data_IF_938729496210
#
_entry.id   IF_938729496210
#
_cell.length_a   1.000
_cell.length_b   1.000
_cell.length_c   1.000
_cell.angle_alpha   90.00
_cell.angle_beta   90.00
_cell.angle_gamma   90.00
#
_symmetry.space_group_name_H-M   'P 1'
#
loop_
_entity.id
_entity.type
_entity.pdbx_description
1 polymer ?
#
# COMPACT_ATOMS: atom_id res chain seq x y z
N UNK A 1 27.48 -16.46 77.18
CA UNK A 1 28.80 -16.51 76.59
C UNK A 1 29.22 -17.31 75.38
N UNK A 2 28.99 -17.11 74.27
CA UNK A 2 29.79 -17.42 72.60
C UNK A 2 28.98 -18.63 72.63
N UNK A 3 28.59 -18.52 71.27
CA UNK A 3 28.77 -18.85 69.62
C UNK A 3 28.25 -20.03 69.38
N UNK A 4 27.57 -20.23 68.11
CA UNK A 4 27.42 -20.58 66.41
C UNK A 4 27.11 -21.63 66.20
N UNK A 5 25.62 -21.07 65.80
CA UNK A 5 25.08 -21.71 64.84
C UNK A 5 25.59 -20.53 63.71
N UNK A 6 26.08 -21.52 62.74
CA UNK A 6 26.70 -21.05 61.62
C UNK A 6 26.34 -22.22 60.33
N UNK A 7 25.59 -22.51 59.59
CA UNK A 7 25.40 -22.87 58.50
C UNK A 7 24.09 -23.29 58.10
N UNK A 8 23.52 -22.67 56.81
CA UNK A 8 22.16 -23.12 56.39
C UNK A 8 21.55 -21.42 56.64
N UNK A 9 21.68 -20.07 56.10
CA UNK A 9 21.07 -19.26 55.73
C UNK A 9 21.74 -18.15 55.01
N UNK A 10 22.43 -18.61 54.10
CA UNK A 10 23.13 -17.74 53.13
C UNK A 10 23.20 -18.87 51.40
N UNK A 11 22.09 -18.29 50.75
CA UNK A 11 22.03 -18.76 49.42
C UNK A 11 20.92 -18.52 48.84
N UNK A 12 19.90 -18.26 49.84
CA UNK A 12 18.53 -18.02 49.20
C UNK A 12 17.88 -16.71 49.16
N UNK A 13 18.77 -15.41 49.52
CA UNK A 13 17.69 -14.33 49.91
C UNK A 13 18.13 -13.14 48.67
N UNK A 14 19.64 -13.53 48.22
CA UNK A 14 19.84 -12.43 47.16
C UNK A 14 19.24 -12.39 45.61
N UNK A 15 18.20 -12.99 45.19
CA UNK A 15 17.73 -13.18 44.43
C UNK A 15 16.18 -12.45 44.22
N UNK A 16 15.66 -11.79 45.21
CA UNK A 16 14.56 -11.74 45.46
C UNK A 16 14.25 -10.24 46.08
N UNK A 17 15.40 -9.14 45.93
CA UNK A 17 15.22 -8.16 46.92
C UNK A 17 16.08 -7.20 45.65
N UNK A 18 16.54 -7.66 44.60
CA UNK A 18 17.08 -6.28 43.43
C UNK A 18 15.37 -5.97 42.64
N UNK A 19 14.51 -6.32 43.02
CA UNK A 19 13.25 -6.50 41.69
C UNK A 19 12.20 -5.01 42.33
N UNK A 20 11.59 -4.27 43.80
CA UNK A 20 11.26 -3.49 43.98
C UNK A 20 12.08 -2.61 44.95
N UNK A 21 12.95 -1.93 44.41
CA UNK A 21 13.68 -0.85 44.84
C UNK A 21 14.01 0.70 42.99
N UNK A 22 13.29 1.03 42.59
CA UNK A 22 13.03 2.01 41.25
C UNK A 22 11.92 2.62 41.94
N UNK A 23 10.81 2.87 42.60
CA UNK A 23 9.92 3.82 42.63
C UNK A 23 10.11 4.60 43.56
N UNK A 24 10.88 5.77 43.27
CA UNK A 24 10.24 7.18 43.72
C UNK A 24 10.63 8.39 42.77
N UNK A 25 9.24 8.80 42.40
CA UNK A 25 9.23 10.20 41.55
C UNK A 25 10.14 11.25 40.92
N UNK A 26 10.20 10.72 39.77
CA UNK A 26 11.03 11.15 38.75
C UNK A 26 10.35 12.15 37.89
N UNK A 27 10.22 13.50 38.19
CA UNK A 27 10.25 14.70 37.85
C UNK A 27 10.56 15.53 37.20
N UNK A 28 10.63 15.86 36.16
CA UNK A 28 11.41 16.74 35.24
C UNK A 28 12.83 17.30 35.83
N UNK A 29 13.75 16.29 35.00
CA UNK A 29 15.42 16.75 34.60
C UNK A 29 16.07 15.99 33.89
N UNK A 30 16.23 16.86 32.63
CA UNK A 30 17.16 17.16 31.73
C UNK A 30 18.63 17.31 32.14
N UNK A 31 19.60 16.23 31.87
CA UNK A 31 20.69 16.47 32.47
C UNK A 31 21.55 17.29 33.67
N UNK A 32 21.23 16.07 34.73
CA UNK A 32 21.34 16.39 35.80
C UNK A 32 22.56 14.96 36.26
N UNK A 33 23.08 15.66 37.77
CA UNK A 33 24.35 14.83 38.48
C UNK A 33 23.54 13.50 38.76
N UNK A 34 22.01 13.27 39.30
CA UNK A 34 20.97 12.46 39.54
C UNK A 34 21.11 11.34 38.47
N UNK A 35 20.68 11.88 37.08
CA UNK A 35 20.57 11.25 35.81
C UNK A 35 21.64 10.34 35.38
N UNK A 36 23.24 10.73 35.41
CA UNK A 36 24.12 10.40 35.40
C UNK A 36 24.17 9.15 36.65
N UNK A 37 24.35 9.50 37.48
CA UNK A 37 24.62 8.81 38.65
C UNK A 37 23.61 7.22 38.78
N UNK A 38 22.20 7.66 38.20
CA UNK A 38 21.20 6.54 38.05
C UNK A 38 21.80 5.25 36.91
N UNK A 39 21.57 6.11 35.62
CA UNK A 39 22.34 5.22 34.62
C UNK A 39 23.58 4.70 35.06
N UNK A 40 24.66 4.93 35.49
CA UNK A 40 25.94 4.63 36.12
C UNK A 40 25.46 3.17 37.07
N UNK A 41 24.35 3.10 37.46
CA UNK A 41 24.00 2.15 38.48
C UNK A 41 23.32 1.18 37.61
N UNK A 42 22.53 1.42 36.77
CA UNK A 42 21.82 0.88 35.62
C UNK A 42 22.88 0.05 34.64
N UNK A 43 23.96 0.63 34.32
CA UNK A 43 24.99 -0.02 33.57
C UNK A 43 25.43 -1.18 34.76
N UNK A 44 25.94 -0.41 35.64
CA UNK A 44 26.74 -1.62 36.80
C UNK A 44 25.50 -2.82 36.99
N UNK A 45 24.43 -2.56 37.13
CA UNK A 45 23.29 -3.59 37.51
C UNK A 45 23.32 -4.37 36.03
N UNK A 46 23.13 -3.91 35.15
CA UNK A 46 23.54 -4.34 33.38
C UNK A 46 24.29 -5.95 33.41
N UNK A 47 25.55 -5.35 33.87
CA UNK A 47 26.64 -6.09 33.31
C UNK A 47 27.04 -7.26 34.70
N UNK A 48 26.16 -7.27 35.75
CA UNK A 48 26.22 -8.30 36.51
C UNK A 48 24.92 -9.01 36.63
N UNK A 49 23.90 -8.87 36.37
CA UNK A 49 22.55 -9.73 35.68
C UNK A 49 23.51 -10.90 35.14
N UNK A 50 22.53 -12.11 35.58
CA UNK A 50 22.70 -13.06 34.58
C UNK A 50 22.03 -13.22 33.91
N UNK A 51 20.61 -12.42 34.11
CA UNK A 51 19.59 -12.21 32.83
C UNK A 51 19.79 -12.16 31.80
N UNK A 52 19.19 -12.32 30.10
CA UNK A 52 19.22 -11.82 29.18
C UNK A 52 17.98 -11.09 29.03
N UNK A 53 17.34 -10.35 30.39
CA UNK A 53 15.92 -8.97 29.92
C UNK A 53 16.65 -8.34 31.09
N UNK A 54 16.68 -7.30 30.81
CA UNK A 54 16.82 -6.34 31.98
C UNK A 54 15.50 -5.01 31.91
N UNK A 55 14.53 -5.15 33.14
CA UNK A 55 13.70 -3.94 32.84
C UNK A 55 13.72 -2.91 33.41
N UNK A 56 13.60 -1.73 32.56
CA UNK A 56 13.59 -0.04 33.72
C UNK A 56 12.83 0.27 33.62
N UNK A 57 11.47 1.26 34.94
CA UNK A 57 10.61 1.40 34.61
C UNK A 57 11.23 3.16 34.68
N UNK A 58 10.31 3.84 33.82
CA UNK A 58 10.51 5.05 33.51
C UNK A 58 8.73 6.27 33.85
N UNK A 59 9.15 7.27 33.97
CA UNK A 59 8.12 7.79 35.07
C UNK A 59 7.29 8.69 34.33
N UNK A 60 8.03 9.30 32.88
CA UNK A 60 6.88 10.01 32.14
C UNK A 60 7.80 10.38 30.60
N UNK A 61 8.71 10.89 30.84
CA UNK A 61 9.43 11.49 30.16
C UNK A 61 11.37 11.22 30.26
N UNK A 62 11.28 10.33 29.63
CA UNK A 62 12.84 10.07 30.11
C UNK A 62 13.79 9.98 28.74
N UNK A 63 14.94 10.56 28.98
CA UNK A 63 16.15 10.74 27.76
C UNK A 63 16.47 9.52 28.48
N UNK A 64 17.14 8.26 27.42
CA UNK A 64 18.32 7.63 28.12
C UNK A 64 19.69 8.22 27.36
N UNK A 65 20.79 8.43 28.06
CA UNK A 65 21.51 9.24 27.57
C UNK A 65 22.63 8.32 26.37
N UNK A 66 23.22 9.11 25.37
CA UNK A 66 23.73 8.06 24.24
C UNK A 66 24.93 7.28 24.93
N UNK A 67 25.94 8.32 25.89
CA UNK A 67 26.56 7.75 27.00
C UNK A 67 25.95 6.40 27.83
N UNK A 68 24.73 5.84 28.06
CA UNK A 68 24.10 5.00 28.60
C UNK A 68 24.42 3.80 27.33
N UNK A 69 23.79 4.49 26.87
CA UNK A 69 23.10 3.45 25.29
C UNK A 69 24.97 2.78 24.97
N UNK A 70 25.96 3.85 24.93
CA UNK A 70 27.28 3.19 24.58
C UNK A 70 28.00 2.11 25.47
N UNK A 71 27.33 2.55 26.85
CA UNK A 71 27.88 1.79 27.69
C UNK A 71 27.20 0.16 27.79
N UNK A 72 26.52 -0.11 27.19
CA UNK A 72 25.83 -1.55 27.06
C UNK A 72 25.33 -2.05 26.06
N UNK A 73 26.02 -1.93 24.63
CA UNK A 73 25.83 -1.99 23.58
C UNK A 73 26.28 -3.73 23.16
N UNK A 74 27.74 -3.98 24.01
CA UNK A 74 28.32 -5.42 23.99
C UNK A 74 27.60 -6.12 24.70
N UNK A 75 26.48 -5.96 25.83
CA UNK A 75 26.06 -7.12 26.17
C UNK A 75 25.08 -8.21 26.25
N UNK A 76 24.76 -7.83 25.00
CA UNK A 76 24.19 -9.02 24.24
C UNK A 76 22.75 -9.16 24.91
N UNK A 77 22.21 -8.10 25.37
CA UNK A 77 21.22 -8.36 26.01
C UNK A 77 19.50 -7.67 25.97
N UNK A 78 18.50 -8.15 26.22
CA UNK A 78 17.05 -7.13 25.50
C UNK A 78 17.08 -6.26 26.96
N UNK A 79 16.98 -4.99 26.83
CA UNK A 79 16.65 -3.77 27.35
C UNK A 79 15.21 -3.51 27.35
N UNK A 80 14.30 -4.16 28.05
CA UNK A 80 13.13 -3.49 28.07
C UNK A 80 12.99 -2.04 28.92
N UNK A 81 11.97 -1.67 28.47
CA UNK A 81 12.02 0.40 28.89
C UNK A 81 10.33 -0.23 29.20
N UNK A 82 9.88 0.07 30.46
CA UNK A 82 8.30 0.46 30.68
C UNK A 82 8.00 1.99 30.71
N UNK A 83 7.63 2.43 29.98
CA UNK A 83 7.05 4.22 30.43
C UNK A 83 5.38 4.48 30.40
N UNK A 84 4.36 4.97 30.97
CA UNK A 84 3.07 5.13 31.03
C UNK A 84 2.40 4.85 29.92
N UNK A 85 2.00 3.77 29.77
CA UNK A 85 1.30 3.30 28.31
C UNK A 85 2.11 3.26 27.56
N UNK A 86 3.49 3.02 27.79
CA UNK A 86 4.80 1.94 26.21
C UNK A 86 5.31 1.54 27.18
N UNK A 87 5.49 0.21 26.48
CA UNK A 87 6.83 -0.66 26.84
C UNK A 87 7.58 -0.85 25.51
N UNK A 88 9.44 -0.58 25.74
CA UNK A 88 10.11 -0.55 24.80
C UNK A 88 10.66 -2.10 24.36
N UNK A 89 11.00 -2.79 23.88
CA UNK A 89 12.26 -3.94 23.82
C UNK A 89 13.60 -3.64 22.39
N UNK A 90 14.58 -3.54 22.94
CA UNK A 90 15.67 -3.30 22.21
C UNK A 90 17.23 -4.20 22.49
N UNK A 91 17.32 -4.76 21.63
CA UNK A 91 18.57 -5.80 21.80
C UNK A 91 20.07 -4.59 21.87
N UNK A 92 20.92 -4.67 22.58
CA UNK A 92 21.52 -4.50 23.01
C UNK A 92 22.73 -4.36 21.98
N UNK A 93 22.64 -5.28 21.35
CA UNK A 93 23.43 -5.85 20.08
C UNK A 93 23.52 -4.88 18.63
N UNK A 94 22.50 -4.74 18.76
CA UNK A 94 21.75 -3.57 18.17
C UNK A 94 22.34 -1.98 17.81
N UNK A 95 22.23 -2.02 19.02
CA UNK A 95 23.26 -0.24 19.09
C UNK A 95 24.65 -0.38 18.59
N UNK A 96 25.51 -1.31 18.48
CA UNK A 96 26.85 -1.92 17.70
C UNK A 96 26.77 -0.78 16.79
N UNK A 97 28.02 0.00 16.67
CA UNK A 97 28.43 0.82 14.89
C UNK A 97 27.25 1.64 14.86
N UNK A 98 26.32 2.06 15.17
CA UNK A 98 25.56 2.49 14.87
C UNK A 98 25.64 4.29 15.93
N UNK A 99 25.11 5.27 14.98
CA UNK A 99 25.30 6.60 15.51
C UNK A 99 24.52 6.71 16.50
N UNK A 100 24.43 6.84 17.99
CA UNK A 100 23.49 6.45 19.21
C UNK A 100 22.92 8.36 19.53
N UNK A 101 22.05 8.61 19.60
CA UNK A 101 20.90 9.58 19.97
C UNK A 101 20.75 9.33 21.36
N UNK A 102 20.29 10.43 22.11
CA UNK A 102 19.57 10.12 23.69
C UNK A 102 18.17 9.93 22.82
N UNK A 103 17.55 8.88 24.02
CA UNK A 103 16.26 7.98 23.66
C UNK A 103 15.42 8.83 24.48
N UNK A 104 14.65 9.79 23.66
CA UNK A 104 13.53 10.18 24.76
C UNK A 104 12.65 9.12 24.20
N UNK A 105 11.86 8.75 25.58
CA UNK A 105 10.49 8.08 25.58
C UNK A 105 9.19 9.26 25.97
N UNK A 106 8.46 9.39 24.53
CA UNK A 106 7.07 9.77 24.88
C UNK A 106 6.01 9.62 24.24
N UNK A 107 5.22 8.87 24.99
CA UNK A 107 3.99 8.65 24.37
C UNK A 107 2.88 10.01 25.30
N UNK A 108 2.64 10.95 23.97
CA UNK A 108 1.98 12.04 24.36
C UNK A 108 0.56 11.73 23.35
N UNK A 109 -0.57 11.29 23.64
CA UNK A 109 -1.46 11.32 22.75
C UNK A 109 -1.54 12.61 22.25
N UNK A 110 -1.57 12.77 20.98
CA UNK A 110 -2.01 13.91 20.36
C UNK A 110 -3.00 14.70 20.88
N UNK A 111 -2.90 16.17 21.29
CA UNK A 111 -3.93 16.71 21.57
C UNK A 111 -4.98 16.80 20.70
N UNK A 112 -6.75 17.17 20.94
CA UNK A 112 -7.62 16.89 20.00
C UNK A 112 -7.60 17.90 18.46
N UNK A 113 -7.34 19.07 19.31
CA UNK A 113 -6.72 19.86 18.00
C UNK A 113 -5.44 18.75 16.72
N UNK A 114 -4.86 18.44 17.07
CA UNK A 114 -4.07 17.92 16.44
C UNK A 114 -4.02 16.19 15.70
N UNK A 115 -5.19 15.86 16.40
CA UNK A 115 -5.69 14.78 15.92
C UNK A 115 -6.93 15.17 14.73
N UNK A 116 -7.46 16.48 15.22
CA UNK A 116 -8.49 16.99 14.54
C UNK A 116 -7.52 17.19 13.20
N UNK A 117 -6.33 17.96 13.05
CA UNK A 117 -5.78 18.02 12.30
C UNK A 117 -5.27 17.23 11.22
N UNK A 118 -4.52 16.00 11.52
CA UNK A 118 -4.60 14.80 10.80
C UNK A 118 -5.83 14.16 10.66
N UNK A 119 -6.77 14.45 11.14
CA UNK A 119 -7.92 13.39 10.61
C UNK A 119 -8.47 14.53 9.41
N UNK A 120 -8.59 15.64 9.72
CA UNK A 120 -8.50 16.45 8.31
C UNK A 120 -7.51 16.76 7.00
N UNK A 121 -6.49 16.26 7.52
CA UNK A 121 -5.44 15.77 6.65
C UNK A 121 -5.80 14.29 6.01
N UNK A 122 -5.85 13.19 6.43
CA UNK A 122 -6.24 12.30 6.46
C UNK A 122 -7.69 12.24 5.53
N UNK A 123 -8.21 12.92 6.02
CA UNK A 123 -10.05 12.88 4.85
C UNK A 123 -9.57 14.30 4.38
N UNK A 124 -8.56 14.72 3.89
CA UNK A 124 -8.22 15.98 3.11
C UNK A 124 -9.67 17.20 2.77
N UNK A 125 -9.56 17.74 3.83
CA UNK A 125 -10.80 19.15 4.10
C UNK A 125 -12.14 18.30 4.67
N UNK A 126 -12.42 17.11 4.68
CA UNK A 126 -13.65 16.55 5.26
C UNK A 126 -14.00 17.26 6.26
N UNK A 127 -14.51 17.92 7.19
CA UNK A 127 -15.10 18.05 8.41
C UNK A 127 -15.45 16.80 9.38
N UNK A 128 -15.39 15.41 8.90
CA UNK A 128 -15.48 14.25 9.27
C UNK A 128 -14.11 13.47 9.96
N UNK A 129 -14.53 13.91 11.54
CA UNK A 129 -13.42 13.04 12.31
C UNK A 129 -13.61 11.92 12.64
N UNK A 130 -12.48 11.20 12.08
CA UNK A 130 -12.37 9.97 12.05
C UNK A 130 -11.18 9.85 13.59
N UNK A 131 -11.40 8.79 14.26
CA UNK A 131 -10.65 8.02 15.58
C UNK A 131 -9.36 7.65 15.14
N UNK A 132 -8.65 8.32 15.82
CA UNK A 132 -7.33 8.55 15.74
C UNK A 132 -6.57 8.71 16.61
N UNK A 133 -5.70 7.45 17.09
CA UNK A 133 -4.81 7.23 18.06
C UNK A 133 -3.79 8.03 17.69
N UNK A 134 -2.98 9.38 18.48
CA UNK A 134 -1.82 9.85 17.37
C UNK A 134 -0.57 9.49 18.97
N UNK A 135 0.34 9.06 18.56
CA UNK A 135 1.46 9.22 19.57
C UNK A 135 2.97 9.70 18.91
N UNK A 136 4.21 10.29 19.28
CA UNK A 136 5.18 10.71 18.83
C UNK A 136 6.31 9.15 19.07
N UNK A 137 7.36 8.73 18.55
CA UNK A 137 7.98 8.02 19.26
C UNK A 137 9.28 8.71 18.87
N UNK A 138 10.58 8.54 19.74
CA UNK A 138 11.85 9.28 19.47
C UNK A 138 12.45 10.61 20.15
N UNK A 139 14.05 10.69 19.59
CA UNK A 139 14.60 12.04 19.64
C UNK A 139 15.29 12.15 18.34
N UNK A 140 14.62 13.75 17.65
CA UNK A 140 15.51 14.03 16.48
C UNK A 140 16.79 14.08 15.98
N UNK A 141 17.29 13.01 16.82
CA UNK A 141 18.95 12.60 16.48
C UNK A 141 19.27 11.58 16.61
N UNK A 142 18.43 10.76 16.28
CA UNK A 142 18.27 9.18 16.57
C UNK A 142 18.32 9.15 15.01
N UNK A 143 19.37 8.28 14.05
CA UNK A 143 19.22 8.07 12.80
C UNK A 143 18.79 6.95 12.53
N UNK A 144 18.27 6.27 11.35
CA UNK A 144 17.47 5.25 10.85
C UNK A 144 18.02 4.11 11.30
N UNK A 145 17.08 3.07 11.83
CA UNK A 145 17.82 1.49 11.90
C UNK A 145 17.47 0.80 13.11
N UNK A 146 16.95 1.14 14.09
CA UNK A 146 16.64 0.43 15.62
C UNK A 146 15.63 0.24 15.60
N UNK A 147 15.76 -1.46 15.36
CA UNK A 147 14.39 -1.99 15.90
C UNK A 147 14.02 -1.90 17.07
N UNK A 148 13.07 -0.65 17.10
CA UNK A 148 11.76 -0.69 18.23
C UNK A 148 10.49 -1.39 18.60
N UNK A 149 10.35 -2.75 19.44
CA UNK A 149 8.85 -2.83 19.68
C UNK A 149 8.42 -2.08 20.28
N UNK A 150 7.38 -1.31 20.16
CA UNK A 150 6.31 -0.46 21.20
C UNK A 150 5.47 -1.47 21.28
N UNK A 151 4.91 -1.19 22.54
CA UNK A 151 3.50 -1.81 22.76
C UNK A 151 2.95 -0.44 23.72
N UNK A 152 1.68 -0.06 22.79
CA UNK A 152 0.74 0.89 23.47
C UNK A 152 -0.46 0.49 23.65
N UNK A 153 -0.97 1.15 24.54
CA UNK A 153 -2.41 0.84 25.65
C UNK A 153 -3.29 1.72 24.86
N UNK A 154 -4.39 1.34 23.76
CA UNK A 154 -5.26 1.52 23.59
C UNK A 154 -6.65 2.06 24.17
N UNK A 155 -7.81 2.58 23.83
CA UNK A 155 -8.96 2.55 24.64
C UNK A 155 -9.46 1.66 24.41
N UNK A 156 -10.34 0.64 25.08
CA UNK A 156 -11.09 -0.54 25.14
C UNK A 156 -12.09 -1.09 23.81
N UNK A 157 -12.16 0.35 23.23
CA UNK A 157 -13.39 0.21 21.73
C UNK A 157 -12.49 0.01 20.75
N UNK A 158 -11.00 -0.43 20.77
CA UNK A 158 -10.29 -1.03 19.66
C UNK A 158 -9.64 -2.32 19.92
N UNK A 159 -10.36 -2.55 21.04
CA UNK A 159 -9.79 -4.09 21.52
C UNK A 159 -10.14 -4.93 20.78
N UNK A 160 -9.23 -5.81 19.51
CA UNK A 160 -9.94 -7.40 19.26
C UNK A 160 -9.99 -6.71 17.42
N UNK A 161 -9.48 -5.27 16.98
CA UNK A 161 -9.62 -4.90 16.14
C UNK A 161 -8.15 -4.99 15.37
N UNK A 162 -8.39 -4.85 13.60
CA UNK A 162 -7.17 -4.49 12.93
C UNK A 162 -7.12 -2.93 12.54
N UNK A 163 -5.82 -2.45 13.04
CA UNK A 163 -5.28 -0.79 12.48
C UNK A 163 -4.43 -0.90 12.31
N UNK A 164 -4.38 -0.21 11.10
CA UNK A 164 -3.71 0.81 10.28
C UNK A 164 -2.45 1.37 11.46
N UNK A 165 -1.13 1.58 11.37
CA UNK A 165 -0.41 2.24 11.33
C UNK A 165 0.34 3.19 10.86
N UNK A 166 0.49 4.36 11.00
CA UNK A 166 1.23 4.90 10.12
C UNK A 166 1.98 6.22 10.78
N UNK A 167 2.89 6.31 9.71
CA UNK A 167 4.32 7.73 10.55
C UNK A 167 4.02 8.61 9.27
N UNK A 168 3.34 9.78 10.29
CA UNK A 168 3.55 11.74 9.49
C UNK A 168 4.59 11.98 9.78
N UNK A 169 5.07 12.17 8.29
CA UNK A 169 6.50 13.08 8.02
C UNK A 169 5.94 14.90 7.87
N UNK A 170 6.38 15.77 8.93
CA UNK A 170 5.70 16.92 8.66
C UNK A 170 6.25 18.11 7.93
N UNK A 171 7.80 17.64 7.31
CA UNK A 171 8.82 18.24 6.73
C UNK A 171 7.63 18.29 5.45
N UNK A 172 7.20 17.02 4.78
CA UNK A 172 7.19 16.61 3.88
C UNK A 172 5.76 16.62 3.53
N UNK A 173 5.29 16.62 4.29
CA UNK A 173 3.95 16.29 4.65
C UNK A 173 3.38 14.92 3.79
N UNK A 174 3.78 14.19 4.29
CA UNK A 174 3.31 12.85 3.41
C UNK A 174 3.47 11.63 4.81
N UNK A 175 2.41 10.89 4.32
CA UNK A 175 1.41 9.60 5.02
C UNK A 175 2.97 7.97 4.86
N UNK A 176 3.48 7.82 5.55
CA UNK A 176 3.94 6.34 5.37
C UNK A 176 3.17 5.36 5.96
N UNK A 177 2.67 4.38 5.82
CA UNK A 177 2.24 3.16 6.11
C UNK A 177 3.47 2.20 6.72
N UNK A 178 3.21 1.76 8.33
CA UNK A 178 4.20 1.69 8.83
C UNK A 178 3.74 -0.04 8.97
N UNK A 179 2.91 -0.69 9.54
CA UNK A 179 2.36 -1.92 10.03
C UNK A 179 0.88 -2.18 9.84
N UNK A 180 -0.12 -3.23 10.16
CA UNK A 180 -1.39 -3.77 10.06
C UNK A 180 -1.24 -4.57 11.46
N UNK A 181 -1.66 -3.85 12.59
CA UNK A 181 -1.16 -4.94 13.89
C UNK A 181 -2.67 -4.79 14.49
N UNK A 182 -2.87 -6.36 15.28
CA UNK A 182 -4.39 -6.28 15.78
C UNK A 182 -3.95 -6.01 17.37
N UNK A 183 -4.96 -4.82 17.78
CA UNK A 183 -5.43 -4.30 18.94
C UNK A 183 -5.83 -5.93 20.07
N UNK A 184 -4.81 -6.42 20.69
CA UNK A 184 -5.53 -7.36 21.53
C UNK A 184 -6.95 -7.20 22.88
N UNK A 185 -7.41 -7.89 23.01
CA UNK A 185 -8.35 -7.68 24.18
C UNK A 185 -8.26 -7.17 25.50
N UNK A 186 -7.15 -7.08 25.25
CA UNK A 186 -6.56 -6.02 26.82
C UNK A 186 -5.97 -4.76 26.78
N UNK A 187 -6.70 -3.91 25.79
CA UNK A 187 -6.20 -3.05 25.09
C UNK A 187 -4.68 -2.71 24.36
N UNK A 188 -4.14 -4.09 24.57
CA UNK A 188 -2.43 -3.38 24.33
C UNK A 188 -2.51 -3.57 22.35
N UNK A 189 -1.75 -2.91 21.79
CA UNK A 189 -1.27 -2.86 20.26
C UNK A 189 0.37 -2.71 20.21
N UNK A 190 0.83 -3.80 19.58
CA UNK A 190 2.43 -3.81 19.70
C UNK A 190 2.86 -3.82 18.33
N UNK A 191 3.97 -2.56 18.21
CA UNK A 191 4.35 -2.17 16.60
C UNK A 191 5.56 -2.43 16.61
N UNK A 192 6.41 -2.84 15.66
CA UNK A 192 8.28 -2.40 15.25
C UNK A 192 8.04 -0.79 14.60
N UNK A 193 8.61 -0.01 15.84
CA UNK A 193 9.48 1.18 15.23
C UNK A 193 10.67 1.14 14.42
N UNK A 194 11.30 1.86 13.34
CA UNK A 194 12.35 2.11 12.82
C UNK A 194 13.21 3.28 12.44
N UNK A 195 11.94 4.22 12.93
CA UNK A 195 12.41 6.01 12.77
C UNK A 195 11.80 6.58 14.06
N UNK A 196 12.30 8.12 14.38
CA UNK A 196 11.54 8.98 14.98
C UNK A 196 10.35 9.27 13.87
N UNK A 197 9.48 9.67 14.69
CA UNK A 197 8.10 10.27 13.99
C UNK A 197 6.90 10.63 14.67
N UNK A 198 6.29 11.47 14.04
CA UNK A 198 4.39 11.06 14.30
C UNK A 198 4.33 10.33 14.23
N UNK A 199 3.77 8.98 14.90
CA UNK A 199 2.86 7.84 14.48
C UNK A 199 1.37 8.18 15.22
N UNK A 200 0.25 7.44 13.95
CA UNK A 200 -0.80 7.31 14.34
C UNK A 200 -1.37 5.79 14.01
N UNK A 201 -2.27 5.38 15.01
CA UNK A 201 -3.39 3.96 14.67
C UNK A 201 -5.01 4.72 13.78
N UNK A 202 -5.00 3.84 13.00
CA UNK A 202 -6.48 4.52 12.67
C UNK A 202 -7.22 3.09 11.96
N UNK A 203 -8.70 3.33 12.27
CA UNK A 203 -9.14 1.79 11.44
C UNK A 203 -9.44 1.95 9.93
N UNK A 204 -8.80 3.43 9.42
CA UNK A 204 -9.36 3.79 8.15
C UNK A 204 -8.03 3.78 7.27
N UNK A 205 -8.27 3.12 5.90
CA UNK A 205 -6.97 3.31 4.82
C UNK A 205 -6.25 5.06 4.99
N UNK A 206 -5.17 5.62 5.44
CA UNK A 206 -4.50 6.58 4.93
C UNK A 206 -3.82 6.11 3.44
N UNK A 207 -3.14 7.18 3.12
CA UNK A 207 -4.02 8.46 2.66
C UNK A 207 -5.53 8.25 2.33
N UNK A 208 -6.88 9.31 2.78
CA UNK A 208 -7.43 9.08 2.53
C UNK A 208 -7.76 10.23 1.27
N UNK A 209 -8.42 10.05 0.16
CA UNK A 209 -8.62 11.52 -1.03
C UNK A 209 -10.01 11.66 -0.27
N UNK A 210 -10.33 13.35 -0.41
CA UNK A 210 -11.43 13.91 -0.18
C UNK A 210 -12.09 14.06 -1.65
N UNK A 211 -13.17 13.04 -2.08
CA UNK A 211 -14.07 12.85 -3.41
C UNK A 211 -13.97 14.35 -4.05
N UNK A 212 -14.74 15.44 -3.39
CA UNK A 212 -14.85 16.74 -3.66
C UNK A 212 -13.85 17.65 -4.18
N UNK A 213 -12.40 17.53 -3.27
CA UNK A 213 -11.17 17.89 -4.34
C UNK A 213 -10.71 17.47 -5.40
N UNK A 214 -11.27 15.59 -5.99
CA UNK A 214 -10.32 15.16 -7.39
C UNK A 214 -10.69 16.34 -8.37
N UNK A 215 -9.26 15.89 -9.24
CA UNK A 215 -8.95 16.94 -10.20
C UNK A 215 -9.01 16.29 -11.66
N UNK A 216 -9.84 16.44 -12.05
CA UNK A 216 -9.43 16.35 -13.83
C UNK A 216 -7.86 17.13 -14.12
N UNK A 217 -7.10 15.73 -14.57
CA UNK A 217 -5.37 15.80 -15.05
C UNK A 217 -5.40 15.38 -16.75
N UNK A 218 -6.32 14.39 -17.06
CA UNK A 218 -6.36 14.23 -18.46
C UNK A 218 -7.58 14.01 -18.89
N UNK A 219 -8.23 14.46 -19.75
CA UNK A 219 -9.00 14.31 -20.44
C UNK A 219 -9.23 14.31 -21.84
N UNK A 220 -9.43 12.62 -22.49
CA UNK A 220 -9.63 12.84 -24.09
C UNK A 220 -11.12 12.92 -24.35
N UNK A 221 -11.80 13.64 -24.76
CA UNK A 221 -12.93 13.33 -25.62
C UNK A 221 -13.55 13.12 -27.06
N UNK A 222 -12.23 12.74 -27.65
CA UNK A 222 -12.19 12.37 -29.13
C UNK A 222 -12.64 13.34 -30.02
N UNK A 223 -12.76 14.52 -29.92
CA UNK A 223 -13.86 15.68 -30.43
C UNK A 223 -13.06 15.87 -31.74
N UNK A 224 -11.55 15.32 -32.34
CA UNK A 224 -11.33 15.51 -34.03
C UNK A 224 -11.57 14.30 -34.64
N UNK A 225 -12.29 14.33 -35.88
CA UNK A 225 -12.13 13.56 -37.08
C UNK A 225 -10.97 12.66 -37.61
N UNK A 226 -10.18 11.35 -38.09
CA UNK A 226 -9.54 11.36 -38.01
C UNK A 226 -8.91 10.49 -37.16
N UNK A 227 -7.54 9.90 -37.16
CA UNK A 227 -6.17 9.13 -36.27
C UNK A 227 -6.56 9.35 -35.01
N UNK A 228 -6.60 8.67 -34.47
CA UNK A 228 -6.53 8.78 -32.98
C UNK A 228 -4.91 9.59 -32.72
N UNK A 229 -5.33 10.78 -31.87
CA UNK A 229 -4.31 11.92 -31.73
C UNK A 229 -2.94 11.17 -31.24
N UNK A 230 -2.07 11.47 -32.43
CA UNK A 230 -0.51 11.23 -32.14
C UNK A 230 0.33 11.88 -31.01
N UNK A 231 -0.06 12.55 -30.74
CA UNK A 231 0.45 13.28 -29.28
C UNK A 231 0.13 12.73 -27.77
N UNK A 232 -0.91 12.27 -27.72
CA UNK A 232 -1.64 11.29 -26.83
C UNK A 232 -1.63 9.67 -27.25
N UNK A 233 -1.57 8.84 -28.01
CA UNK A 233 -1.75 7.96 -28.07
C UNK A 233 -0.55 6.99 -29.31
N UNK A 234 -0.06 6.19 -29.05
CA UNK A 234 0.45 5.14 -30.00
C UNK A 234 -0.31 3.64 -29.90
N UNK A 235 0.73 3.13 -31.12
CA UNK A 235 0.34 1.83 -31.87
C UNK A 235 1.28 0.61 -31.43
N UNK A 236 0.29 -0.42 -30.39
CA UNK A 236 1.00 -1.80 -30.95
C UNK A 236 0.72 -2.61 -31.93
N UNK A 237 1.72 -2.95 -32.82
CA UNK A 237 1.76 -3.49 -34.33
C UNK A 237 2.28 -4.58 -33.95
N UNK A 238 1.73 -5.43 -35.08
CA UNK A 238 2.02 -6.82 -35.10
C UNK A 238 0.54 -7.90 -35.05
N UNK A 239 1.03 -8.89 -35.20
CA UNK A 239 0.29 -10.02 -34.80
C UNK A 239 0.89 -11.65 -34.30
N UNK A 240 1.61 -11.64 -33.35
CA UNK A 240 2.68 -12.74 -33.30
C UNK A 240 1.75 -13.60 -31.71
N UNK A 241 0.46 -13.14 -31.52
CA UNK A 241 -0.39 -13.98 -31.13
C UNK A 241 -0.62 -13.17 -29.20
N UNK A 242 0.66 -12.29 -29.26
CA UNK A 242 0.79 -11.42 -27.94
C UNK A 242 0.70 -12.24 -26.83
N UNK A 243 1.15 -13.12 -26.54
CA UNK A 243 1.34 -14.29 -25.21
C UNK A 243 0.03 -14.64 -25.47
N UNK A 244 -1.19 -14.63 -25.72
CA UNK A 244 -2.03 -15.50 -25.91
C UNK A 244 -2.66 -16.59 -26.98
N UNK A 245 -1.88 -16.52 -27.75
CA UNK A 245 -2.42 -16.98 -28.88
C UNK A 245 -3.68 -16.48 -29.80
N UNK A 246 -3.61 -14.80 -29.94
CA UNK A 246 -4.51 -14.03 -30.47
C UNK A 246 -4.48 -14.34 -31.91
N UNK A 247 -5.57 -13.95 -32.57
CA UNK A 247 -5.32 -14.23 -34.09
C UNK A 247 -5.47 -13.18 -34.88
N UNK A 248 -5.71 -11.62 -34.52
CA UNK A 248 -5.71 -10.72 -35.30
C UNK A 248 -4.09 -10.15 -35.25
N UNK A 249 -4.14 -9.14 -36.13
CA UNK A 249 -2.67 -8.26 -36.70
C UNK A 249 -3.35 -7.24 -36.64
N UNK A 250 -2.48 -6.43 -35.27
CA UNK A 250 -2.67 -5.14 -34.14
C UNK A 250 -2.44 -3.74 -35.67
N UNK A 251 -3.14 -3.15 -36.20
CA UNK A 251 -2.30 -2.21 -37.60
C UNK A 251 -2.70 -0.43 -36.75
N UNK A 252 -2.35 0.42 -37.14
CA UNK A 252 -1.87 1.61 -37.24
C UNK A 252 -3.16 2.26 -38.63
N UNK A 253 -4.00 1.41 -38.80
CA UNK A 253 -4.90 2.12 -40.24
C UNK A 253 -5.87 2.52 -39.74
N UNK A 254 -6.61 3.57 -40.50
CA UNK A 254 -8.11 4.21 -40.08
C UNK A 254 -9.45 3.09 -40.11
N UNK A 255 -8.76 2.06 -40.71
CA UNK A 255 -9.88 0.92 -40.69
C UNK A 255 -9.72 0.79 -39.62
N UNK A 256 -8.84 0.34 -38.50
CA UNK A 256 -8.83 -0.14 -37.29
C UNK A 256 -9.28 0.53 -36.09
N UNK A 257 -8.31 1.76 -36.23
CA UNK A 257 -8.97 2.33 -35.48
C UNK A 257 -9.09 4.13 -35.76
N UNK A 258 -10.02 4.91 -35.26
CA UNK A 258 -10.41 6.00 -35.70
C UNK A 258 -11.52 7.11 -34.98
N UNK A 259 -10.59 8.30 -34.99
CA UNK A 259 -12.16 8.93 -34.53
C UNK A 259 -12.65 9.75 -35.38
N UNK A 260 -14.30 9.21 -35.22
CA UNK A 260 -15.76 9.63 -35.76
C UNK A 260 -16.70 10.13 -34.75
N UNK A 261 -17.52 11.10 -35.05
CA UNK A 261 -18.52 11.71 -34.01
C UNK A 261 -18.25 11.72 -32.74
N UNK A 262 -17.14 12.42 -32.38
CA UNK A 262 -16.92 12.56 -31.10
C UNK A 262 -16.59 11.36 -29.81
N UNK A 263 -16.30 10.20 -31.07
CA UNK A 263 -15.63 9.14 -29.96
C UNK A 263 -14.55 8.62 -30.62
N UNK A 264 -13.98 7.30 -30.00
CA UNK A 264 -12.59 6.70 -30.68
C UNK A 264 -13.56 5.38 -31.09
N UNK A 265 -13.33 4.78 -32.13
CA UNK A 265 -13.95 3.50 -33.15
C UNK A 265 -12.72 2.68 -33.08
N UNK A 266 -12.47 1.42 -32.58
CA UNK A 266 -11.73 0.32 -32.14
C UNK A 266 -12.07 -0.46 -33.74
N UNK A 267 -11.92 -1.21 -34.41
CA UNK A 267 -12.67 -2.16 -35.32
C UNK A 267 -11.84 -3.30 -35.11
N UNK A 268 -12.59 -4.37 -34.64
CA UNK A 268 -11.70 -5.23 -35.24
C UNK A 268 -12.99 -6.19 -36.92
N UNK A 269 -11.53 -6.93 -38.16
CA UNK A 269 -12.15 -6.72 -39.05
C UNK A 269 -12.03 -8.17 -39.70
N UNK A 270 -12.29 -9.07 -40.09
CA UNK A 270 -12.12 -10.42 -40.99
C UNK A 270 -11.85 -10.55 -42.14
N UNK A 271 -10.24 -9.42 -42.23
CA UNK A 271 -9.29 -9.77 -43.49
C UNK A 271 -7.71 -9.75 -43.37
N UNK A 272 -7.25 -11.05 -44.51
CA UNK A 272 -6.64 -11.65 -44.48
C UNK A 272 -5.28 -10.46 -44.81
N UNK A 273 -4.18 -9.98 -43.69
CA UNK A 273 -3.52 -9.22 -43.39
C UNK A 273 -2.11 -9.96 -42.68
N UNK A 274 -1.02 -9.80 -43.59
CA UNK A 274 0.46 -10.83 -43.39
C UNK A 274 -0.23 -12.28 -43.30
N UNK A 275 0.09 -12.99 -42.05
CA UNK A 275 0.25 -13.86 -41.36
C UNK A 275 -1.15 -14.42 -40.96
N UNK A 276 -2.04 -13.13 -41.01
CA UNK A 276 -3.21 -13.53 -40.24
C UNK A 276 -4.54 -13.20 -40.60
N UNK A 277 -5.72 -13.56 -40.16
CA UNK A 277 -7.09 -13.88 -40.84
C UNK A 277 -7.67 -12.50 -40.35
N UNK A 278 -7.33 -11.65 -39.70
CA UNK A 278 -8.32 -10.95 -39.02
C UNK A 278 -7.09 -9.36 -38.83
N UNK A 279 -7.26 -8.44 -38.39
CA UNK A 279 -7.35 -7.17 -38.25
C UNK A 279 -8.08 -6.16 -36.95
N UNK A 280 -6.79 -5.94 -36.30
CA UNK A 280 -7.95 -4.79 -35.43
C UNK A 280 -6.63 -3.54 -34.72
N UNK A 281 -7.33 -3.15 -33.99
CA UNK A 281 -5.63 -1.74 -32.88
C UNK A 281 -5.63 -1.89 -31.60
N UNK A 282 -4.21 -2.05 -31.40
CA UNK A 282 -4.16 -1.90 -30.07
C UNK A 282 -3.28 -0.45 -29.43
N UNK A 283 -4.35 0.48 -28.96
CA UNK A 283 -3.78 2.07 -28.48
C UNK A 283 -3.14 2.17 -27.15
N UNK A 284 -2.36 2.30 -26.92
CA UNK A 284 -1.23 2.90 -25.82
C UNK A 284 -1.07 4.16 -25.43
N UNK A 285 -1.98 4.49 -24.70
CA UNK A 285 -1.61 6.02 -23.90
C UNK A 285 0.18 6.59 -23.87
N UNK A 286 0.33 7.63 -24.46
CA UNK A 286 2.04 8.38 -24.50
C UNK A 286 1.96 8.68 -22.95
N UNK A 287 0.82 9.33 -22.08
CA UNK A 287 0.95 9.55 -20.47
C UNK A 287 0.79 8.45 -19.75
N UNK A 288 1.53 8.39 -18.51
CA UNK A 288 1.24 7.22 -17.65
C UNK A 288 0.92 8.05 -16.14
N UNK A 289 0.17 7.26 -15.54
CA UNK A 289 0.25 7.95 -13.88
C UNK A 289 0.45 7.24 -13.16
N UNK A 290 0.51 7.55 -12.20
CA UNK A 290 1.02 6.63 -10.87
C UNK A 290 -0.70 7.41 -9.54
N UNK A 291 -1.52 6.43 -9.28
CA UNK A 291 -2.55 6.81 -9.08
C UNK A 291 -3.47 6.96 -9.62
N UNK A 292 -4.83 7.21 -8.98
CA UNK A 292 -6.12 8.58 -9.78
C UNK A 292 -6.84 7.29 -9.99
N UNK A 293 -8.29 8.17 -10.48
CA UNK A 293 -9.19 7.46 -10.61
C UNK A 293 -9.33 7.70 -12.44
N UNK A 294 -9.54 6.48 -13.32
CA UNK A 294 -9.68 6.48 -14.53
C UNK A 294 -10.96 6.36 -14.60
N UNK A 295 -11.77 7.08 -16.03
CA UNK A 295 -12.84 6.96 -16.21
C UNK A 295 -13.18 6.27 -17.41
N UNK A 296 -13.33 5.16 -18.22
CA UNK A 296 -13.41 5.07 -19.89
C UNK A 296 -14.38 5.07 -20.09
N UNK A 297 -15.75 5.54 -20.70
CA UNK A 297 -17.04 5.40 -21.30
C UNK A 297 -17.02 4.73 -22.38
N UNK A 298 -17.57 3.49 -22.86
CA UNK A 298 -17.08 2.96 -23.70
C UNK A 298 -18.45 1.94 -23.84
N UNK A 299 -18.44 1.57 -25.34
CA UNK A 299 -19.56 0.36 -25.44
C UNK A 299 -19.01 -0.71 -26.42
N UNK A 300 -19.34 -1.78 -26.27
CA UNK A 300 -18.35 -2.91 -26.42
C UNK A 300 -19.06 -3.61 -27.72
N UNK A 301 -17.88 -4.62 -28.19
CA UNK A 301 -17.91 -5.33 -29.49
C UNK A 301 -18.71 -6.55 -28.60
N UNK A 302 -19.86 -7.62 -29.77
CA UNK A 302 -20.72 -8.66 -29.17
C UNK A 302 -19.58 -9.68 -29.79
N UNK A 303 -20.47 -11.12 -29.88
CA UNK A 303 -19.96 -12.45 -30.32
C UNK A 303 -18.58 -13.10 -30.39
N UNK A 304 -19.18 -14.40 -29.81
CA UNK A 304 -18.22 -15.35 -30.34
C UNK A 304 -16.81 -15.16 -30.50
N UNK A 305 -15.66 -15.47 -30.07
CA UNK A 305 -14.23 -14.84 -30.46
C UNK A 305 -13.68 -13.41 -30.19
N UNK A 306 -14.56 -12.32 -30.10
CA UNK A 306 -14.30 -10.97 -29.92
C UNK A 306 -13.50 -10.78 -28.49
N UNK A 307 -12.64 -10.26 -27.69
CA UNK A 307 -12.19 -9.40 -26.70
C UNK A 307 -11.67 -8.44 -26.50
N UNK A 308 -12.66 -7.60 -26.34
CA UNK A 308 -12.38 -6.16 -26.00
C UNK A 308 -11.86 -6.10 -24.65
N UNK A 309 -10.68 -5.07 -24.21
CA UNK A 309 -10.02 -4.91 -23.09
C UNK A 309 -9.87 -3.10 -23.15
N UNK A 310 -10.05 -2.82 -21.73
CA UNK A 310 -9.13 -1.96 -21.20
C UNK A 310 -8.37 -2.25 -19.68
N UNK A 311 -7.03 -1.57 -19.70
CA UNK A 311 -6.33 -2.19 -18.85
C UNK A 311 -5.23 -1.24 -18.96
N UNK A 312 -4.06 -1.90 -18.00
CA UNK A 312 -2.79 -0.73 -18.00
C UNK A 312 -1.78 -1.59 -17.62
N UNK A 313 -1.05 -1.06 -18.00
CA UNK A 313 0.68 -1.70 -18.09
C UNK A 313 1.62 -0.57 -17.77
N UNK A 314 2.47 -0.89 -16.44
CA UNK A 314 3.72 -0.22 -16.10
C UNK A 314 4.50 0.20 -17.21
N UNK A 315 4.82 1.44 -16.87
CA UNK A 315 5.93 2.71 -17.92
C UNK A 315 7.19 1.57 -17.70
N UNK A 316 7.85 1.27 -16.49
CA UNK A 316 9.06 0.87 -16.67
C UNK A 316 9.02 -0.22 -16.62
N UNK A 317 9.87 -1.80 -16.46
CA UNK A 317 9.72 -3.19 -15.90
C UNK A 317 10.51 -3.07 -14.59
N UNK A 318 10.41 -2.48 -14.02
CA UNK A 318 11.03 -1.98 -12.76
C UNK A 318 11.19 -2.94 -11.69
N UNK A 319 10.73 -3.73 -11.58
CA UNK A 319 10.77 -5.23 -10.82
C UNK A 319 10.91 -6.51 -11.79
N UNK A 320 10.89 -6.47 -13.03
CA UNK A 320 11.26 -7.18 -14.18
C UNK A 320 10.02 -7.28 -14.93
N UNK A 321 10.16 -8.23 -15.70
CA UNK A 321 9.08 -8.40 -16.79
C UNK A 321 7.59 -9.43 -16.30
N UNK A 322 6.74 -8.91 -17.30
CA UNK A 322 5.80 -9.62 -16.74
C UNK A 322 5.47 -10.97 -16.29
N UNK A 323 5.05 -11.31 -15.32
CA UNK A 323 3.89 -10.70 -14.26
C UNK A 323 4.42 -10.19 -13.17
N UNK A 324 6.02 -9.29 -12.98
CA UNK A 324 6.45 -8.71 -12.32
C UNK A 324 6.34 -7.36 -11.56
N UNK A 325 6.07 -6.89 -12.69
CA UNK A 325 6.22 -5.44 -12.91
C UNK A 325 4.41 -5.10 -12.82
N UNK A 326 3.80 -5.91 -12.83
CA UNK A 326 2.21 -5.71 -12.32
C UNK A 326 1.02 -5.49 -14.00
N UNK A 327 -0.10 -5.62 -13.78
CA UNK A 327 -0.68 -5.17 -14.96
C UNK A 327 -1.88 -4.49 -13.85
N UNK A 328 -3.17 -3.98 -14.87
CA UNK A 328 -4.23 -3.85 -14.31
C UNK A 328 -5.62 -3.71 -15.17
N UNK A 329 -6.63 -4.91 -14.79
CA UNK A 329 -7.05 -5.07 -15.97
C UNK A 329 -8.13 -3.83 -15.31
N UNK A 330 -9.32 -3.02 -15.96
CA UNK A 330 -10.11 -2.16 -15.79
C UNK A 330 -11.16 -2.81 -16.37
N UNK A 331 -11.53 -3.10 -17.22
CA UNK A 331 -12.55 -4.25 -18.11
C UNK A 331 -11.49 -5.42 -18.95
N UNK A 332 -12.26 -6.02 -19.06
CA UNK A 332 -12.35 -7.06 -19.77
C UNK A 332 -13.74 -8.05 -19.71
N UNK A 333 -13.85 -7.64 -21.56
CA UNK A 333 -14.97 -9.14 -21.82
C UNK A 333 -15.04 -9.47 -23.00
N UNK A 334 -15.14 -11.14 -23.09
CA UNK A 334 -15.13 -12.36 -23.87
C UNK A 334 -16.41 -12.18 -24.87
N UNK A 335 -16.73 -11.99 -26.19
CA UNK A 335 -18.23 -12.22 -26.67
C UNK A 335 -18.89 -13.66 -26.47
N UNK A 336 -17.91 -14.78 -26.61
CA UNK A 336 -18.87 -15.74 -25.76
C UNK A 336 -19.23 -15.96 -24.32
N UNK A 337 -19.16 -14.84 -23.22
CA UNK A 337 -19.70 -14.99 -21.96
C UNK A 337 -20.03 -13.70 -22.31
N UNK A 338 -21.26 -13.36 -22.77
CA UNK A 338 -22.13 -11.89 -22.93
C UNK A 338 -22.65 -11.24 -21.92
N UNK A 339 -21.89 -10.34 -21.75
CA UNK A 339 -22.59 -9.72 -20.73
C UNK A 339 -21.81 -9.09 -19.08
N UNK A 340 -20.70 -10.77 -19.36
CA UNK A 340 -19.81 -10.69 -18.14
C UNK A 340 -18.41 -10.08 -18.20
N UNK A 341 -18.66 -9.10 -17.31
CA UNK A 341 -17.69 -8.19 -17.26
C UNK A 341 -16.55 -8.11 -16.26
N UNK A 342 -15.32 -8.79 -16.73
CA UNK A 342 -14.10 -8.83 -15.40
C UNK A 342 -13.37 -7.70 -15.27
N UNK A 343 -12.95 -6.98 -14.25
CA UNK A 343 -11.84 -6.64 -13.52
C UNK A 343 -10.75 -7.70 -13.31
N UNK A 344 -9.55 -7.49 -13.01
CA UNK A 344 -8.25 -8.66 -12.59
C UNK A 344 -6.76 -7.91 -12.41
N UNK A 345 -6.12 -7.84 -11.48
CA UNK A 345 -4.92 -7.54 -11.41
C UNK A 345 -3.58 -8.40 -11.61
N UNK A 346 -2.64 -8.45 -11.88
CA UNK A 346 -1.60 -9.56 -11.95
C UNK A 346 -0.51 -9.21 -11.25
N UNK A 347 0.28 -9.79 -10.56
CA UNK A 347 1.82 -9.57 -10.06
C UNK A 347 2.20 -11.06 -9.76
N UNK A 348 3.93 -10.47 -9.36
CA UNK A 348 4.78 -12.04 -9.54
C UNK A 348 4.30 -12.91 -8.73
N UNK A 349 3.02 -12.50 -7.34
CA UNK A 349 2.04 -13.58 -6.52
C UNK A 349 0.77 -13.78 -7.22
N UNK A 350 0.42 -12.97 -7.78
CA UNK A 350 -1.16 -13.22 -7.84
C UNK A 350 -1.27 -13.15 -9.40
N UNK A 351 -1.24 -13.93 -10.48
CA UNK A 351 -1.51 -14.25 -11.68
C UNK A 351 -2.01 -15.40 -12.47
N UNK A 352 -2.38 -15.46 -13.40
CA UNK A 352 -3.46 -16.41 -13.71
C UNK A 352 -2.96 -17.67 -14.23
N UNK A 353 -0.99 -17.87 -14.41
CA UNK A 353 -0.55 -19.06 -14.63
C UNK A 353 -0.76 -20.07 -13.49
N UNK A 354 -0.78 -19.02 -12.34
CA UNK A 354 -0.50 -19.23 -10.83
C UNK A 354 -1.98 -19.67 -10.52
N UNK A 355 -3.13 -19.30 -11.07
CA UNK A 355 -4.33 -19.71 -10.30
C UNK A 355 -4.60 -18.36 -9.22
N UNK A 356 -3.92 -17.70 -8.60
CA UNK A 356 -3.71 -16.64 -8.04
C UNK A 356 -4.14 -15.38 -8.31
N UNK A 357 -4.77 -14.98 -9.03
CA UNK A 357 -4.64 -13.34 -9.51
C UNK A 357 -6.32 -12.87 -8.70
N UNK A 358 -5.95 -12.18 -8.48
CA UNK A 358 -6.88 -11.13 -7.56
C UNK A 358 -8.45 -10.99 -8.86
N UNK A 359 -9.59 -11.16 -8.82
CA UNK A 359 -10.32 -11.15 -9.87
C UNK A 359 -11.82 -11.01 -9.67
N UNK A 360 -12.45 -10.19 -10.08
CA UNK A 360 -13.71 -10.25 -9.97
C UNK A 360 -14.34 -10.05 -11.15
N UNK A 361 -16.33 -10.45 -11.35
CA UNK A 361 -17.35 -10.30 -12.28
C UNK A 361 -18.26 -9.67 -11.85
N UNK A 362 -18.68 -8.71 -12.95
CA UNK A 362 -20.00 -8.15 -12.37
C UNK A 362 -20.80 -7.87 -14.42
N UNK A 363 -22.08 -8.73 -13.96
CA UNK A 363 -23.16 -8.84 -14.83
C UNK A 363 -23.60 -7.76 -15.57
N UNK A 364 -23.54 -7.12 -16.91
CA UNK A 364 -23.87 -6.21 -17.15
C UNK A 364 -24.47 -6.82 -18.70
N UNK A 365 -25.83 -6.40 -18.93
CA UNK A 365 -26.64 -7.16 -20.35
C UNK A 365 -26.33 -6.44 -21.46
N UNK A 366 -26.18 -5.13 -21.35
CA UNK A 366 -26.75 -4.12 -22.46
C UNK A 366 -24.88 -3.78 -23.18
N UNK A 367 -24.00 -4.21 -22.67
CA UNK A 367 -22.82 -3.72 -22.97
C UNK A 367 -22.79 -3.25 -24.62
N UNK A 368 -22.55 -3.83 -25.56
CA UNK A 368 -23.13 -4.21 -27.16
C UNK A 368 -24.28 -3.22 -27.08
N UNK A 369 -24.66 -2.82 -26.78
CA UNK A 369 -25.84 -1.74 -27.17
C UNK A 369 -25.77 -0.13 -26.24
N UNK A 370 -25.07 -0.26 -25.39
CA UNK A 370 -25.07 0.84 -24.61
C UNK A 370 -23.64 1.52 -23.55
N UNK A 371 -23.73 2.79 -23.69
CA UNK A 371 -22.30 3.12 -23.04
C UNK A 371 -22.50 2.91 -21.44
N UNK A 372 -21.07 2.61 -21.32
CA UNK A 372 -20.98 2.25 -19.68
C UNK A 372 -19.83 2.71 -19.47
N UNK A 373 -19.66 3.21 -18.19
CA UNK A 373 -18.15 3.79 -17.29
C UNK A 373 -17.68 3.05 -16.39
N UNK A 374 -16.56 2.36 -17.04
CA UNK A 374 -15.95 1.21 -16.56
C UNK A 374 -15.10 2.69 -15.89
N UNK A 375 -14.63 2.13 -14.52
CA UNK A 375 -13.56 2.85 -13.64
C UNK A 375 -12.96 2.16 -12.59
N UNK A 376 -11.49 2.89 -12.60
CA UNK A 376 -10.83 1.85 -11.20
C UNK A 376 -10.26 3.17 -10.58
N UNK A 377 -10.28 3.48 -8.59
CA UNK A 377 -9.90 4.22 -7.96
C UNK A 377 -8.48 3.33 -7.82
N UNK A 378 -7.32 3.91 -8.31
CA UNK A 378 -5.94 3.26 -7.64
C UNK A 378 -5.27 4.00 -6.45
N UNK A 379 -4.97 3.44 -5.71
CA UNK A 379 -4.72 4.34 -4.67
C UNK A 379 -2.91 3.66 -3.98
N UNK A 380 -2.35 3.89 -3.34
CA UNK A 380 -1.01 3.10 -2.69
C UNK A 380 -1.46 1.70 -2.29
N UNK A 381 -2.74 1.56 -1.79
CA UNK A 381 -2.82 0.75 -1.00
C UNK A 381 -4.08 -0.54 -1.34
N UNK A 382 -5.36 -0.25 -1.98
CA UNK A 382 -6.10 -0.35 -2.36
C UNK A 382 -6.68 0.13 -4.06
N UNK A 383 -6.70 -0.73 -4.50
CA UNK A 383 -7.98 -0.38 -6.23
C UNK A 383 -9.03 -0.94 -6.55
N UNK A 384 -10.19 -0.09 -6.53
CA UNK A 384 -11.69 -0.50 -6.66
C UNK A 384 -11.78 -0.19 -7.76
N UNK A 385 -13.00 -0.98 -8.22
CA UNK A 385 -13.06 -0.96 -9.86
C UNK A 385 -15.13 -0.91 -9.67
N UNK A 386 -15.03 -0.42 -10.72
CA UNK A 386 -16.67 0.42 -10.94
C UNK A 386 -17.13 0.07 -12.32
N UNK A 387 -18.70 -0.50 -12.69
CA UNK A 387 -19.55 -0.19 -13.99
C UNK A 387 -20.47 0.59 -13.31
N UNK A 388 -20.86 1.80 -14.60
CA UNK A 388 -21.74 2.97 -13.84
C UNK A 388 -21.42 3.64 -12.36
N UNK A 389 -20.84 3.26 -11.62
CA UNK A 389 -20.55 4.31 -10.72
C UNK A 389 -20.92 3.08 -9.11
N UNK A 390 -21.26 1.53 -9.56
CA UNK A 390 -21.23 0.75 -8.89
C UNK A 390 -20.33 -0.28 -8.54
N UNK A 391 -19.53 -0.29 -7.71
CA UNK A 391 -18.22 -1.34 -7.01
C UNK A 391 -18.80 -1.91 -6.78
N UNK A 392 -17.92 -3.37 -7.99
CA UNK A 392 -17.87 -4.53 -7.31
C UNK A 392 -16.29 -5.09 -7.02
N UNK A 393 -15.63 -4.76 -7.36
CA UNK A 393 -14.10 -5.19 -6.97
C UNK A 393 -13.30 -3.99 -5.81
N UNK A 394 -12.80 -4.94 -4.90
CA UNK A 394 -12.03 -4.14 -4.12
C UNK A 394 -10.88 -5.19 -4.43
N UNK A 395 -9.51 -4.67 -4.54
CA UNK A 395 -8.52 -5.41 -4.48
C UNK A 395 -7.72 -4.72 -3.58
N UNK A 396 -6.81 -5.27 -2.26
CA UNK A 396 -5.77 -4.39 -1.42
C UNK A 396 -4.49 -4.93 -1.00
N UNK A 397 -3.84 -4.19 -0.80
CA UNK A 397 -2.43 -5.05 0.04
C UNK A 397 -2.74 -5.10 1.13
N UNK A 398 -2.69 -6.53 1.19
CA UNK A 398 -3.08 -7.75 2.64
C UNK A 398 -1.58 -7.58 3.31
N UNK A 399 -1.68 -6.44 4.11
CA UNK A 399 -0.42 -6.65 5.14
C UNK A 399 0.05 -7.32 6.12
N UNK A 400 -1.00 -8.27 6.54
CA UNK A 400 -0.89 -9.45 6.92
C UNK A 400 0.10 -10.37 6.35
N UNK A 401 -0.49 -10.59 5.00
CA UNK A 401 -0.25 -11.90 4.37
C UNK A 401 0.42 -11.85 3.35
N UNK A 402 0.76 -10.35 3.03
CA UNK A 402 1.81 -10.43 1.99
C UNK A 402 2.69 -8.98 2.40
N UNK A 403 3.01 -8.90 3.71
CA UNK A 403 3.93 -7.97 4.82
C UNK A 403 5.51 -8.55 3.76
N UNK A 404 5.93 -9.80 3.91
CA UNK A 404 7.82 -9.87 3.41
C UNK A 404 7.83 -10.06 1.84
N UNK A 405 6.45 -10.17 1.27
CA UNK A 405 6.24 -10.64 -0.80
C UNK A 405 6.13 -8.84 -1.13
N UNK A 406 5.95 -7.98 -0.03
CA UNK A 406 6.12 -6.64 -1.13
C UNK A 406 5.73 -6.43 -2.53
N UNK A 407 6.59 -5.76 -3.44
CA UNK A 407 6.16 -5.75 -4.62
C UNK A 407 5.84 -6.85 -5.54
N UNK A 408 6.59 -7.90 -4.86
CA UNK A 408 5.79 -9.33 -5.25
C UNK A 408 4.10 -9.40 -5.32
N UNK A 409 3.90 -8.93 -4.20
CA UNK A 409 2.15 -9.06 -4.19
C UNK A 409 1.47 -7.99 -4.66
N UNK A 410 2.22 -6.80 -4.62
CA UNK A 410 1.79 -5.07 -5.02
C UNK A 410 2.89 -4.26 -5.02
N UNK A 411 2.97 -4.57 -6.78
CA UNK A 411 3.76 -3.88 -7.74
C UNK A 411 2.88 -2.57 -8.32
N UNK A 412 2.31 -2.13 -7.65
CA UNK A 412 1.10 -1.00 -8.24
C UNK A 412 1.70 0.25 -8.05
N UNK A 413 2.76 0.68 -7.60
CA UNK A 413 3.57 1.47 -6.69
C UNK A 413 4.99 2.34 -7.79
N UNK A 414 4.51 2.16 -9.10
CA UNK A 414 5.06 2.78 -10.13
C UNK A 414 3.99 3.55 -10.89
N UNK A 415 4.16 4.19 -12.41
CA UNK A 415 3.51 4.92 -13.43
C UNK A 415 2.90 3.48 -14.49
N UNK A 416 2.02 3.97 -14.64
CA UNK A 416 1.33 2.74 -15.33
C UNK A 416 0.65 3.64 -16.70
N UNK A 417 0.66 3.12 -17.90
CA UNK A 417 -0.12 3.85 -19.43
C UNK A 417 -1.58 2.87 -19.44
N UNK A 418 -2.25 3.37 -20.05
CA UNK A 418 -3.85 2.92 -20.53
C UNK A 418 -3.24 2.33 -21.81
N UNK A 419 -4.37 0.69 -21.99
CA UNK A 419 -4.31 0.33 -23.16
C UNK A 419 -5.87 -0.16 -23.52
N UNK A 420 -6.23 0.31 -24.92
CA UNK A 420 -7.37 0.05 -25.56
C UNK A 420 -7.46 -0.80 -26.67
N UNK A 421 -8.06 -1.94 -26.98
CA UNK A 421 -7.85 -2.73 -27.90
C UNK A 421 -9.06 -4.19 -27.91
N UNK A 422 -8.99 -4.47 -29.03
CA UNK A 422 -10.31 -5.76 -29.67
C UNK A 422 -8.77 -6.95 -29.68
N UNK A 423 -8.91 -7.67 -28.64
CA UNK A 423 -8.29 -9.29 -29.68
C UNK A 423 -9.04 -10.00 -30.12
N UNK A 424 -8.84 -10.87 -31.17
CA UNK A 424 -9.48 -11.60 -31.84
C UNK A 424 -9.34 -13.20 -31.68
N UNK A 425 -9.95 -14.26 -30.90
CA UNK A 425 -9.40 -15.69 -30.58
C UNK A 425 -8.68 -15.35 -29.49
N UNK A 426 -7.46 -16.20 -29.61
CA UNK A 426 -6.65 -16.48 -28.30
C UNK A 426 -7.42 -17.67 -27.26
N UNK A 427 -6.29 -17.91 -26.18
CA UNK A 427 -6.65 -18.80 -25.39
C UNK A 427 -7.66 -18.48 -24.80
N UNK A 428 -8.30 -17.20 -24.34
CA UNK A 428 -9.64 -16.99 -24.07
C UNK A 428 -10.43 -16.39 -24.95
N UNK A 429 -10.54 -15.60 -25.42
CA UNK A 429 -11.55 -15.11 -26.37
C UNK A 429 -11.93 -15.57 -27.53
N UNK A 430 -11.14 -16.81 -27.69
CA UNK A 430 -11.62 -17.62 -28.81
C UNK A 430 -12.05 -19.19 -28.48
N UNK A 431 -11.93 -19.49 -26.67
CA UNK A 431 -12.53 -20.64 -26.07
C UNK A 431 -13.30 -21.40 -26.58
N UNK A 432 -14.41 -20.47 -27.36
CA UNK A 432 -15.30 -21.30 -27.63
C UNK A 432 -15.48 -21.08 -29.57
N UNK A 433 -14.05 -20.94 -29.98
CA UNK A 433 -14.47 -21.02 -31.31
C UNK A 433 -14.15 -18.82 -31.69
N UNK A 434 -14.14 -18.68 -33.30
CA UNK A 434 -14.46 -17.73 -33.45
C UNK A 434 -15.70 -17.44 -34.67
N UNK A 435 -16.94 -16.81 -34.42
CA UNK A 435 -18.04 -16.29 -35.74
C UNK A 435 -17.65 -15.52 -36.24
N UNK A 436 -17.00 -15.93 -37.44
CA UNK A 436 -16.29 -14.83 -38.75
C UNK A 436 -17.69 -14.36 -39.15
N UNK A 437 -19.46 -14.83 -38.78
CA UNK A 437 -19.96 -14.26 -39.53
C UNK A 437 -20.31 -12.57 -38.94
N UNK A 438 -19.73 -12.11 -37.54
CA UNK A 438 -20.45 -10.98 -36.91
C UNK A 438 -19.23 -10.04 -37.09
N UNK A 439 -18.43 -10.47 -38.20
CA UNK A 439 -17.28 -9.26 -38.01
C UNK A 439 -17.42 -8.40 -39.54
N UNK A 440 -17.22 -7.21 -39.44
CA UNK A 440 -16.79 -6.04 -38.40
C UNK A 440 -17.35 -5.67 -37.00
N UNK A 441 -16.65 -6.20 -36.01
CA UNK A 441 -16.85 -5.62 -34.90
C UNK A 441 -16.30 -4.04 -33.79
N UNK A 442 -17.11 -3.57 -33.45
CA UNK A 442 -16.11 -2.43 -32.86
C UNK A 442 -16.56 -2.02 -31.13
N UNK A 443 -15.26 -1.51 -30.43
CA UNK A 443 -15.37 -0.76 -29.33
C UNK A 443 -15.74 0.34 -29.51
N UNK A 444 -16.72 0.95 -29.09
CA UNK A 444 -16.72 2.54 -29.46
C UNK A 444 -16.57 3.26 -27.82
N UNK A 445 -15.59 4.31 -28.32
CA UNK A 445 -14.98 4.87 -26.49
C UNK A 445 -15.52 6.87 -26.25
N UNK A 446 -16.85 6.47 -26.19
CA UNK A 446 -16.77 8.39 -25.83
C UNK A 446 -16.16 9.20 -25.39
N UNK A 447 -15.53 8.88 -24.14
CA UNK A 447 -14.19 9.64 -23.36
C UNK A 447 -13.25 8.45 -22.61
N UNK A 448 -11.85 9.46 -22.49
CA UNK A 448 -11.06 8.95 -21.69
C UNK A 448 -11.05 9.80 -20.41
N UNK A 449 -11.20 9.79 -19.22
CA UNK A 449 -10.66 10.50 -18.17
C UNK A 449 -9.85 10.27 -16.78
N UNK A 450 -9.05 10.74 -16.31
CA UNK A 450 -8.03 10.45 -15.36
C UNK A 450 -8.18 11.46 -14.66
N UNK A 451 -8.37 11.12 -12.93
CA UNK A 451 -8.30 12.22 -11.87
C UNK A 451 -6.82 11.87 -11.00
N UNK A 452 -6.67 13.11 -10.79
CA UNK A 452 -5.78 12.94 -9.35
C UNK A 452 -6.47 13.04 -8.57
N UNK A 453 -6.96 11.92 -7.52
CA UNK A 453 -7.23 11.78 -6.46
C UNK A 453 -6.39 12.76 -5.01
N UNK A 454 -5.23 12.82 -5.33
CA UNK A 454 -4.14 13.72 -4.95
C UNK A 454 -3.50 12.99 -3.28
N UNK A 455 -3.06 11.73 -3.95
CA UNK A 455 -2.54 10.41 -3.23
C UNK A 455 -1.10 10.46 -3.66
N UNK A 456 -0.72 10.87 -4.34
CA UNK A 456 0.87 11.07 -4.64
C UNK A 456 2.11 11.35 -3.75
N UNK A 457 0.82 12.36 -3.04
CA UNK A 457 1.90 13.12 -1.67
C UNK A 457 2.19 12.11 -0.65
N UNK A 458 1.30 10.51 -0.73
CA UNK A 458 1.28 9.97 0.42
C UNK A 458 2.05 9.15 0.33
N UNK A 459 2.85 8.97 -0.66
CA UNK A 459 3.91 7.47 -0.92
C UNK A 459 4.73 7.32 0.39
N UNK A 460 4.77 5.32 0.48
CA UNK A 460 5.77 5.23 1.28
C UNK A 460 6.95 5.59 1.08
N UNK A 461 7.94 5.83 1.43
CA UNK A 461 9.49 5.91 1.14
C UNK A 461 10.23 5.39 2.18
#
# INVERSE_FOLDING_TARGET
MKKKSRMYFITGVISFVILIICIVIYKQFTDTKASKKLETSLVNSIKNDSSNKFTVNVGHTEVLSKDFLNKIEDEKKILIINGKGLRYEINTSDLKGKEKGNMSIMTKKLSEAENKKISTLISKNSEKEYEIYGFVIGDEKLEVGYKMQATIVVDSKWCGELVNVYRYDEESNQYSFVDRIKVEEDGNATLNIFRYGKYFLTSQDAPRYDESNVKLIYNEEFNEDGLPNKERWKYDLGGSGWGNEEKQNYTDSKENAKVQDGKLIITAKKERYEFNDYTSARLLSKDSWLYGRFEIKAKLPKGVGTWPAIWMMPKDSEYGSWPQSGEMDIMEHVGFDHGTVHATIHSQKYYWKANTQKAAQIQVDNVDSEFHVYSMEWTPHKIDFFVDGKKYFTTELDLIKDKEDGWKAWPYDKPFYLILNIAVGGSWGGQKGIDDSIFPQTMEVDYVKVYDLGVEKETMN
#
